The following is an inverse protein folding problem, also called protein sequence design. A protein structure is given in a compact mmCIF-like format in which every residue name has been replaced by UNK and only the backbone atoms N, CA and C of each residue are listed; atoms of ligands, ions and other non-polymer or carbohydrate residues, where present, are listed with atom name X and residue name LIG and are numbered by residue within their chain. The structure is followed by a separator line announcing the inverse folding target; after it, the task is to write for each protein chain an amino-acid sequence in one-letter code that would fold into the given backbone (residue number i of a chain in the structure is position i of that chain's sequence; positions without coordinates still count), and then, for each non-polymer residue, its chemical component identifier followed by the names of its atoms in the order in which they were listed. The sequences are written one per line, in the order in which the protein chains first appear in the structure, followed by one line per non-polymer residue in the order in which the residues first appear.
data_IF_044549353510
#
_entry.id   IF_044549353510
#
_cell.length_a   1.000
_cell.length_b   1.000
_cell.length_c   1.000
_cell.angle_alpha   90.00
_cell.angle_beta   90.00
_cell.angle_gamma   90.00
#
_symmetry.space_group_name_H-M   'P 1'
#
loop_
_entity.id
_entity.type
_entity.pdbx_description
1 polymer ?
#
# COMPACT_ATOMS: atom_id res chain seq x y z
N UNK A 1 -9.10 -14.60 -4.43
CA UNK A 1 -9.64 -14.74 -6.08
C UNK A 1 -8.52 -14.41 -7.03
N UNK A 2 -7.49 -13.97 -7.21
CA UNK A 2 -6.72 -13.72 -8.32
C UNK A 2 -5.70 -14.96 -8.26
N UNK A 3 -5.10 -15.33 -7.06
CA UNK A 3 -4.52 -16.97 -7.08
C UNK A 3 -5.11 -17.92 -7.96
N UNK A 4 -6.06 -18.05 -7.62
CA UNK A 4 -7.48 -18.95 -8.46
C UNK A 4 -7.62 -18.61 -9.79
N UNK A 5 -7.64 -17.40 -10.59
CA UNK A 5 -7.92 -17.38 -11.73
C UNK A 5 -6.47 -17.21 -12.34
N UNK A 6 -5.28 -17.50 -11.83
CA UNK A 6 -3.91 -17.91 -12.12
C UNK A 6 -3.96 -19.61 -11.82
N UNK A 7 -4.94 -20.28 -11.65
CA UNK A 7 -4.47 -21.24 -11.32
C UNK A 7 -3.68 -22.20 -10.42
N UNK A 8 -3.42 -21.13 -9.36
CA UNK A 8 -2.32 -20.98 -8.26
C UNK A 8 -3.83 -21.72 -6.88
N UNK A 9 -3.47 -22.75 -6.12
CA UNK A 9 -3.87 -22.79 -5.00
C UNK A 9 -2.97 -22.40 -4.00
N UNK A 10 -2.91 -20.83 -3.53
CA UNK A 10 -2.76 -19.97 -2.67
C UNK A 10 -2.84 -20.30 -1.23
N UNK A 11 -2.75 -20.52 -0.42
CA UNK A 11 -2.94 -20.67 1.05
C UNK A 11 -1.54 -20.14 1.45
N UNK A 12 -2.17 -18.75 1.92
CA UNK A 12 -1.39 -18.11 2.86
C UNK A 12 -2.14 -17.62 4.60
N UNK A 13 -1.42 -17.31 5.46
CA UNK A 13 -2.04 -17.30 6.81
C UNK A 13 -1.57 -16.25 7.05
N UNK A 14 -2.40 -15.73 8.94
CA UNK A 14 -1.90 -13.83 9.06
C UNK A 14 -0.33 -13.97 9.47
N UNK A 15 0.38 -15.36 10.08
CA UNK A 15 1.72 -15.28 10.24
C UNK A 15 2.77 -14.89 8.89
N UNK A 16 2.48 -15.61 7.57
CA UNK A 16 3.41 -15.29 5.85
C UNK A 16 3.57 -14.09 5.81
N UNK A 17 2.24 -13.06 6.44
CA UNK A 17 1.47 -11.64 5.97
C UNK A 17 2.45 -10.69 6.81
N UNK A 18 2.51 -11.19 8.00
CA UNK A 18 3.33 -10.22 9.50
C UNK A 18 4.80 -10.73 8.89
N UNK A 19 5.33 -11.96 8.43
CA UNK A 19 6.88 -12.01 7.94
C UNK A 19 7.20 -10.85 6.58
N UNK A 20 6.32 -10.86 5.88
CA UNK A 20 6.45 -10.24 4.73
C UNK A 20 6.42 -8.65 5.23
N UNK A 21 5.49 -7.98 5.91
CA UNK A 21 5.77 -6.77 7.00
C UNK A 21 6.91 -6.44 8.16
N UNK A 22 7.69 -7.72 7.86
CA UNK A 22 9.08 -7.54 8.43
C UNK A 22 9.98 -7.52 7.65
N UNK A 23 9.72 -7.83 6.26
CA UNK A 23 11.18 -7.65 4.99
C UNK A 23 11.10 -8.49 4.12
N UNK A 24 10.11 -10.37 4.71
CA UNK A 24 10.30 -11.25 3.87
C UNK A 24 9.83 -11.14 3.06
N UNK A 25 10.27 -11.48 1.35
CA UNK A 25 10.02 -11.13 0.20
C UNK A 25 8.83 -12.37 0.29
N UNK A 26 7.63 -12.25 -0.45
CA UNK A 26 7.06 -13.79 -1.07
C UNK A 26 7.25 -14.37 -2.32
N UNK A 27 7.59 -15.57 -2.19
CA UNK A 27 8.20 -16.27 -3.34
C UNK A 27 7.45 -16.53 -4.41
N UNK A 28 7.86 -16.60 -5.61
CA UNK A 28 7.18 -17.05 -7.08
C UNK A 28 5.96 -15.64 -7.72
N UNK A 29 4.75 -15.85 -7.89
CA UNK A 29 4.05 -14.77 -8.55
C UNK A 29 3.27 -13.92 -7.70
N UNK A 30 3.20 -14.76 -5.95
CA UNK A 30 2.85 -13.72 -4.86
C UNK A 30 2.73 -12.38 -5.09
N UNK A 31 4.61 -11.51 -5.22
CA UNK A 31 4.22 -9.97 -5.11
C UNK A 31 3.30 -9.81 -6.04
N UNK A 32 3.47 -10.19 -7.39
CA UNK A 32 2.70 -9.69 -8.48
C UNK A 32 1.08 -9.77 -8.21
N UNK A 33 0.77 -10.85 -7.83
CA UNK A 33 -0.64 -10.84 -7.51
C UNK A 33 -1.03 -10.39 -6.21
N UNK A 34 -0.22 -9.99 -4.80
CA UNK A 34 -0.69 -8.69 -4.12
C UNK A 34 -0.85 -7.51 -4.71
N UNK A 35 0.54 -6.86 -5.32
CA UNK A 35 -0.19 -5.61 -6.66
C UNK A 35 -1.72 -5.67 -7.26
N UNK A 36 -1.54 -6.86 -8.26
CA UNK A 36 -3.07 -6.86 -8.69
C UNK A 36 -4.58 -7.06 -7.98
N UNK A 37 -4.71 -7.89 -6.35
CA UNK A 37 -5.34 -7.56 -5.50
C UNK A 37 -5.78 -6.15 -4.75
N UNK A 38 -4.88 -5.26 -4.68
CA UNK A 38 -4.70 -4.16 -4.04
C UNK A 38 -5.61 -3.20 -5.16
N UNK A 39 -4.57 -3.00 -6.35
CA UNK A 39 -5.11 -2.18 -7.20
C UNK A 39 -6.37 -2.22 -7.68
N UNK A 40 -6.76 -3.66 -7.66
CA UNK A 40 -8.24 -3.67 -8.25
C UNK A 40 -9.05 -3.11 -6.54
N UNK A 41 -8.62 -3.53 -5.53
CA UNK A 41 -9.53 -2.77 -4.51
C UNK A 41 -9.17 -1.20 -4.34
N UNK A 42 -8.22 -1.12 -4.53
CA UNK A 42 -7.93 0.44 -4.21
C UNK A 42 -8.31 1.80 -5.70
N UNK A 43 -9.03 0.87 -6.76
CA UNK A 43 -9.10 1.40 -8.14
C UNK A 43 -8.06 2.17 -8.57
N UNK A 44 -6.36 1.94 -8.15
CA UNK A 44 -5.74 2.51 -8.92
C UNK A 44 -4.49 1.43 -9.08
N UNK A 45 -3.61 2.14 -10.32
CA UNK A 45 -2.31 0.83 -10.20
C UNK A 45 -1.59 0.72 -8.68
N UNK A 46 -0.97 -0.39 -8.41
CA UNK A 46 -0.38 -0.37 -7.22
C UNK A 46 0.57 -1.01 -8.34
N UNK A 47 2.51 0.20 -7.61
CA UNK A 47 3.45 -1.55 -7.79
C UNK A 47 4.07 -2.15 -6.51
N UNK A 48 4.90 -2.84 -7.09
CA UNK A 48 6.06 -3.34 -6.02
C UNK A 48 6.31 -2.42 -5.18
N UNK A 49 6.90 -1.67 -5.02
CA UNK A 49 7.64 -0.34 -4.97
C UNK A 49 6.09 0.16 -3.88
N UNK A 50 5.16 0.58 -4.22
CA UNK A 50 4.39 1.15 -3.37
C UNK A 50 3.66 -0.18 -2.03
N UNK A 51 4.30 -1.08 -2.43
CA UNK A 51 4.12 -2.08 -1.33
C UNK A 51 4.95 -2.81 -0.83
N UNK A 52 5.96 -1.87 -0.65
CA UNK A 52 7.68 -2.37 -0.18
C UNK A 52 8.25 -3.59 -0.54
N UNK A 53 8.15 -4.21 -1.99
CA UNK A 53 8.66 -5.44 -2.79
C UNK A 53 9.48 -4.69 -3.61
N UNK A 54 9.47 -3.98 -3.82
CA UNK A 54 10.68 -2.98 -5.03
C UNK A 54 11.94 -3.45 -5.33
N UNK A 55 12.41 -3.48 -5.93
CA UNK A 55 14.18 -3.64 -6.06
C UNK A 55 14.93 -2.98 -4.82
N UNK A 56 16.01 -3.32 -3.81
CA UNK A 56 15.96 -2.82 -3.12
C UNK A 56 17.21 -1.92 -3.82
N UNK A 57 17.56 -0.69 -3.38
CA UNK A 57 18.44 0.35 -3.67
C UNK A 57 18.29 1.29 -4.79
N UNK A 58 16.63 1.07 -5.07
CA UNK A 58 16.07 1.30 -6.42
C UNK A 58 15.43 2.46 -5.60
N UNK A 59 15.33 4.20 -6.77
CA UNK A 59 14.28 4.95 -5.51
C UNK A 59 12.93 4.56 -6.79
N UNK A 60 12.12 4.53 -6.06
CA UNK A 60 10.35 3.89 -6.27
C UNK A 60 10.50 5.59 -7.37
N UNK A 61 9.59 5.14 -8.02
CA UNK A 61 9.04 6.21 -9.38
C UNK A 61 8.14 7.42 -8.63
N UNK A 62 8.71 8.75 -8.81
CA UNK A 62 8.12 9.93 -8.19
C UNK A 62 6.56 9.66 -8.95
N UNK A 63 5.68 10.07 -7.80
CA UNK A 63 4.34 9.60 -8.59
C UNK A 63 3.94 11.11 -9.14
N UNK A 64 3.74 11.11 -10.32
CA UNK A 64 3.51 12.43 -10.82
C UNK A 64 2.53 13.21 -10.09
N UNK A 65 2.51 14.62 -9.74
CA UNK A 65 1.44 16.02 -9.38
C UNK A 65 2.11 16.79 -9.08
N UNK A 66 1.41 17.86 -8.94
CA UNK A 66 2.12 19.25 -7.99
C UNK A 66 1.48 18.97 -6.72
N UNK A 67 2.83 19.31 -5.33
CA UNK A 67 2.52 19.95 -4.32
C UNK A 67 1.00 20.54 -4.02
N UNK A 68 0.60 21.30 -4.76
CA UNK A 68 -0.54 21.69 -4.28
C UNK A 68 -1.47 20.67 -4.41
N UNK A 69 -1.81 19.99 -5.88
CA UNK A 69 -2.62 19.14 -6.14
C UNK A 69 -2.76 18.07 -5.09
N UNK A 70 -1.24 17.59 -4.26
CA UNK A 70 -1.50 16.37 -3.27
C UNK A 70 -1.70 17.17 -2.22
N UNK A 71 -1.54 18.31 -1.76
CA UNK A 71 -2.23 19.04 -0.05
C UNK A 71 -3.56 19.10 -0.54
N UNK A 72 -4.13 19.62 -1.05
CA UNK A 72 -5.92 19.67 -1.79
C UNK A 72 -6.37 18.16 -1.48
N UNK A 73 -5.94 17.18 -2.17
CA UNK A 73 -6.76 15.41 -2.04
C UNK A 73 -6.43 14.83 -0.73
N UNK A 74 -4.56 15.57 0.20
CA UNK A 74 -4.77 14.74 1.29
C UNK A 74 -5.92 15.78 2.62
N UNK A 75 -5.94 16.84 2.44
CA UNK A 75 -7.15 17.56 2.94
C UNK A 75 -8.72 17.23 2.88
N UNK A 76 -8.40 17.08 1.06
CA UNK A 76 -10.28 16.39 1.08
C UNK A 76 -10.45 15.02 1.50
N UNK A 77 -8.99 14.24 1.63
CA UNK A 77 -9.32 13.15 2.30
C UNK A 77 -9.12 12.67 3.78
N UNK A 78 -8.13 13.52 4.34
CA UNK A 78 -8.93 13.86 5.97
C UNK A 78 -10.10 14.25 6.37
N UNK A 79 -10.87 15.34 5.65
CA UNK A 79 -12.18 15.27 6.10
C UNK A 79 -13.11 14.59 6.24
N UNK A 80 -13.00 13.64 4.42
CA UNK A 80 -14.17 12.28 4.13
C UNK A 80 -13.54 11.81 5.42
N UNK A 81 -12.33 10.91 5.84
CA UNK A 81 -12.38 9.87 7.28
C UNK A 81 -12.74 10.38 8.30
N UNK A 82 -12.19 11.66 8.62
CA UNK A 82 -13.28 12.69 9.84
C UNK A 82 -14.15 12.28 9.83
N UNK A 83 -15.63 12.39 8.67
CA UNK A 83 -17.11 12.23 8.49
C UNK A 83 -17.18 10.65 8.43
N UNK A 84 -16.80 10.08 8.28
CA UNK A 84 -16.97 8.58 8.26
C UNK A 84 -16.49 7.76 9.60
N UNK A 85 -15.47 8.15 9.95
CA UNK A 85 -15.02 7.43 11.35
C UNK A 85 -14.50 8.13 12.75
N UNK A 86 -15.25 8.76 13.33
CA UNK A 86 -15.35 9.58 14.47
C UNK A 86 -13.85 9.24 15.39
N UNK A 87 -13.93 7.64 15.72
CA UNK A 87 -13.53 7.30 16.73
C UNK A 87 -11.52 7.57 16.16
N UNK A 88 -11.36 7.26 15.46
CA UNK A 88 -9.58 7.99 14.75
C UNK A 88 -8.86 8.94 15.23
N UNK A 89 -9.83 9.95 15.41
CA UNK A 89 -9.65 11.58 15.58
C UNK A 89 -8.87 11.30 17.26
N UNK A 90 -9.11 10.75 17.67
CA UNK A 90 -7.46 10.37 18.86
C UNK A 90 -6.44 9.77 18.65
N UNK A 91 -6.52 9.76 17.39
CA UNK A 91 -4.98 8.83 16.88
C UNK A 91 -3.87 9.84 16.63
N UNK A 92 -2.93 10.16 16.83
CA UNK A 92 -1.63 11.35 16.73
C UNK A 92 -1.49 11.20 15.27
N UNK A 93 -1.41 12.28 14.58
CA UNK A 93 -1.00 12.39 13.02
C UNK A 93 0.23 11.26 12.93
N UNK A 94 0.62 11.20 11.93
CA UNK A 94 1.91 10.49 12.10
C UNK A 94 2.90 11.85 11.22
N UNK A 95 3.48 11.92 12.03
CA UNK A 95 3.99 13.38 11.17
C UNK A 95 5.40 12.80 10.84
N UNK A 96 5.68 13.13 9.32
CA UNK A 96 6.94 12.75 8.72
C UNK A 96 8.36 12.64 9.84
N UNK A 97 9.21 11.63 9.43
CA UNK A 97 10.37 12.02 10.22
C UNK A 97 10.61 13.45 9.68
N UNK A 98 11.42 13.99 10.18
CA UNK A 98 12.11 15.69 9.52
C UNK A 98 13.52 15.06 8.48
N UNK A 99 12.90 15.44 7.49
CA UNK A 99 14.01 15.34 6.48
C UNK A 99 15.25 16.30 7.20
N UNK A 100 16.55 15.66 7.34
CA UNK A 100 17.78 15.84 7.88
C UNK A 100 18.37 15.69 6.03
#
# INVERSE_FOLDING_TARGET
RAGAARGLTLRYEHTAVSRWLRGQRPRGQVPDLICEVLSRRLARPVTLDDIGLGIPGEPAAARPGSLSGFVERATALWRSDQQQRPHVLGAPAVTGTPAI
#
